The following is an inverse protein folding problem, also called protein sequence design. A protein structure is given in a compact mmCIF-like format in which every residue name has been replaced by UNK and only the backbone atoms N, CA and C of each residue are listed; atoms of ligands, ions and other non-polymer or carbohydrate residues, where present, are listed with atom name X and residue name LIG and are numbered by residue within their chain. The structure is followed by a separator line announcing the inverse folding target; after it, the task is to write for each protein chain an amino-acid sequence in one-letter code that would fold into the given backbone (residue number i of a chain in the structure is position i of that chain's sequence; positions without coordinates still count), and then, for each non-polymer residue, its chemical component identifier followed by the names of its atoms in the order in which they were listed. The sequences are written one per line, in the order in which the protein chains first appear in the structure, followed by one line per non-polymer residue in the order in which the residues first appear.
data_IF_352981461939
#
_entry.id   IF_352981461939
#
_cell.length_a   1.000
_cell.length_b   1.000
_cell.length_c   1.000
_cell.angle_alpha   90.00
_cell.angle_beta   90.00
_cell.angle_gamma   90.00
#
_symmetry.space_group_name_H-M   'P 1'
#
loop_
_entity.id
_entity.type
_entity.pdbx_description
1 polymer ?
#
# COMPACT_ATOMS: atom_id res chain seq x y z
N UNK A 1 24.31 -57.91 -0.91
CA UNK A 1 24.62 -57.25 -2.15
C UNK A 1 23.99 -55.98 -1.76
N UNK A 2 24.59 -54.69 -1.54
CA UNK A 2 24.23 -53.72 -1.16
C UNK A 2 23.57 -52.83 -3.00
N UNK A 3 22.39 -52.07 -2.95
CA UNK A 3 22.15 -52.00 -3.63
C UNK A 3 22.22 -49.81 -3.73
N UNK A 4 23.40 -49.88 -3.96
CA UNK A 4 23.89 -48.34 -3.88
C UNK A 4 23.41 -47.77 -4.84
N UNK A 5 21.90 -47.39 -4.56
CA UNK A 5 21.55 -45.69 -5.29
C UNK A 5 22.05 -45.04 -5.33
N UNK A 6 23.00 -44.61 -5.78
CA UNK A 6 23.83 -43.16 -6.52
C UNK A 6 22.81 -41.98 -7.23
N UNK A 7 22.42 -41.51 -6.42
CA UNK A 7 21.40 -40.41 -7.04
C UNK A 7 22.30 -39.83 -7.84
N UNK A 8 22.53 -40.00 -9.66
CA UNK A 8 23.26 -39.87 -10.63
C UNK A 8 22.86 -38.04 -10.28
N UNK A 9 23.60 -37.06 -9.86
CA UNK A 9 23.55 -35.82 -10.60
C UNK A 9 22.34 -35.51 -11.57
N UNK A 10 21.62 -34.70 -11.47
CA UNK A 10 21.03 -34.05 -12.65
C UNK A 10 22.26 -33.41 -13.79
N UNK A 11 21.38 -33.33 -14.69
CA UNK A 11 22.52 -33.03 -16.02
C UNK A 11 22.45 -31.82 -15.70
N UNK A 12 23.21 -30.52 -15.99
CA UNK A 12 23.34 -29.57 -16.02
C UNK A 12 22.14 -28.72 -16.33
N UNK A 13 21.80 -28.40 -17.48
CA UNK A 13 20.36 -28.25 -17.94
C UNK A 13 18.90 -28.26 -16.98
N UNK A 14 19.09 -29.93 -16.80
CA UNK A 14 17.76 -29.92 -15.31
C UNK A 14 18.49 -29.06 -13.97
N UNK A 15 19.50 -29.14 -13.63
CA UNK A 15 19.61 -28.50 -12.50
C UNK A 15 19.93 -26.98 -12.86
N UNK A 16 20.03 -26.26 -14.06
CA UNK A 16 19.59 -24.75 -14.48
C UNK A 16 18.36 -24.65 -14.35
N UNK A 17 17.55 -25.61 -14.96
CA UNK A 17 15.63 -25.34 -15.00
C UNK A 17 15.64 -24.89 -12.89
N UNK A 18 15.94 -26.32 -12.32
CA UNK A 18 15.38 -26.00 -11.38
C UNK A 18 16.00 -24.83 -10.46
N UNK A 19 17.03 -24.22 -10.68
CA UNK A 19 17.46 -23.07 -9.93
C UNK A 19 16.88 -22.08 -10.30
N UNK A 20 16.59 -21.70 -11.46
CA UNK A 20 15.48 -20.91 -12.21
C UNK A 20 14.01 -20.80 -11.38
N UNK A 21 13.22 -22.14 -11.24
CA UNK A 21 12.09 -22.94 -10.52
C UNK A 21 12.57 -21.85 -9.24
N UNK A 22 13.25 -22.34 -8.64
CA UNK A 22 13.77 -21.97 -7.00
C UNK A 22 13.33 -20.71 -7.31
N UNK A 23 14.53 -19.85 -7.64
CA UNK A 23 14.90 -18.23 -7.72
C UNK A 23 13.34 -17.63 -8.49
N UNK A 24 12.68 -18.07 -9.03
CA UNK A 24 11.53 -17.98 -9.52
C UNK A 24 10.14 -17.84 -8.57
N UNK A 25 9.99 -18.65 -7.59
CA UNK A 25 9.26 -18.42 -6.07
C UNK A 25 10.21 -17.57 -5.34
N UNK A 26 11.18 -17.88 -5.18
CA UNK A 26 11.65 -16.88 -4.11
C UNK A 26 11.02 -15.01 -4.33
N UNK A 27 11.62 -14.76 -6.02
CA UNK A 27 10.26 -14.12 -6.34
C UNK A 27 9.39 -13.53 -6.40
N UNK A 28 8.73 -14.03 -6.48
CA UNK A 28 6.85 -14.25 -5.98
C UNK A 28 6.73 -14.30 -4.61
N UNK A 29 7.29 -14.92 -3.85
CA UNK A 29 6.96 -14.97 -2.50
C UNK A 29 7.63 -13.74 -1.94
N UNK A 30 8.85 -12.84 -2.39
CA UNK A 30 8.97 -11.48 -2.13
C UNK A 30 7.64 -10.34 -2.75
N UNK A 31 7.55 -10.79 -3.56
CA UNK A 31 6.68 -9.69 -4.35
C UNK A 31 5.38 -9.79 -3.40
N UNK A 32 4.90 -10.96 -3.02
CA UNK A 32 4.05 -11.21 -2.15
C UNK A 32 3.75 -10.42 -0.76
N UNK A 33 5.04 -10.62 -0.33
CA UNK A 33 5.36 -9.90 0.87
C UNK A 33 5.17 -8.58 0.87
N UNK A 34 5.98 -7.79 -0.05
CA UNK A 34 5.98 -6.25 -0.55
C UNK A 34 4.43 -5.96 -0.68
N UNK A 35 3.50 -6.56 -1.76
CA UNK A 35 2.33 -6.02 -1.32
C UNK A 35 1.48 -6.51 -0.29
N UNK A 36 1.77 -6.78 0.41
CA UNK A 36 1.20 -7.41 1.85
C UNK A 36 1.46 -6.29 2.65
N UNK A 37 2.59 -6.04 2.93
CA UNK A 37 3.21 -4.78 3.52
C UNK A 37 2.62 -3.64 2.92
N UNK A 38 2.43 -3.41 1.65
CA UNK A 38 1.97 -1.98 1.16
C UNK A 38 0.50 -2.21 1.95
N UNK A 39 0.00 -2.87 1.82
CA UNK A 39 -1.58 -2.88 1.81
C UNK A 39 -2.15 -2.65 2.83
N UNK A 40 -0.92 -3.09 4.08
CA UNK A 40 -1.14 -3.49 5.29
C UNK A 40 -1.02 -1.71 5.93
N UNK A 41 0.17 -1.00 5.41
CA UNK A 41 0.50 0.05 5.58
C UNK A 41 -0.85 1.36 5.46
N UNK A 42 -1.11 1.21 3.93
CA UNK A 42 -2.90 2.14 3.06
C UNK A 42 -3.71 1.57 4.32
N UNK A 43 -3.97 0.29 4.44
CA UNK A 43 -5.45 0.34 5.21
C UNK A 43 -5.00 0.80 6.81
N UNK A 44 -4.34 1.48 7.35
CA UNK A 44 -3.79 1.65 8.49
C UNK A 44 -4.15 3.14 7.88
N UNK A 45 -3.63 3.60 6.94
CA UNK A 45 -3.57 5.15 6.94
C UNK A 45 -4.71 5.45 6.69
N UNK A 46 -5.46 4.80 5.61
CA UNK A 46 -7.27 4.94 5.29
C UNK A 46 -7.69 5.23 6.95
N UNK A 47 -7.50 4.46 7.62
CA UNK A 47 -8.40 4.05 9.01
C UNK A 47 -8.19 5.05 9.87
N UNK A 48 -7.09 5.57 9.94
CA UNK A 48 -6.52 7.23 10.48
C UNK A 48 -6.95 8.01 9.65
N UNK A 49 -7.22 8.37 8.70
CA UNK A 49 -7.65 9.33 7.77
C UNK A 49 -9.08 9.03 8.12
N UNK A 50 -9.93 8.24 7.70
CA UNK A 50 -11.25 8.24 8.25
C UNK A 50 -12.07 8.71 9.69
N UNK A 51 -10.89 8.29 10.70
CA UNK A 51 -11.45 8.68 11.91
C UNK A 51 -10.66 10.12 12.29
N UNK A 52 -10.33 10.68 11.43
CA UNK A 52 -9.87 12.08 12.16
C UNK A 52 -10.74 13.10 10.97
N UNK A 53 -11.31 12.19 9.97
CA UNK A 53 -12.50 12.95 8.96
C UNK A 53 -13.43 12.76 9.85
N UNK A 54 -13.95 11.72 10.56
CA UNK A 54 -15.20 11.78 11.06
C UNK A 54 -14.93 12.72 12.76
N UNK A 55 -13.69 12.80 12.73
CA UNK A 55 -13.59 13.91 14.42
C UNK A 55 -14.38 14.97 13.76
N UNK A 56 -13.59 15.89 11.98
CA UNK A 56 -13.57 17.23 11.56
C UNK A 56 -15.17 16.91 11.46
N UNK A 57 -16.03 15.83 11.07
CA UNK A 57 -17.49 15.97 10.70
C UNK A 57 -18.23 16.31 11.64
N UNK A 58 -17.76 15.52 12.81
CA UNK A 58 -18.23 16.05 14.76
C UNK A 58 -18.58 17.41 14.66
N UNK A 59 -17.18 17.91 14.94
CA UNK A 59 -16.39 19.42 14.82
C UNK A 59 -17.52 20.66 14.47
N UNK A 60 -17.61 19.94 12.96
CA UNK A 60 -18.76 21.01 12.55
C UNK A 60 -20.15 21.16 12.41
N UNK A 61 -20.23 19.88 12.85
CA UNK A 61 -21.71 19.57 13.19
C UNK A 61 -21.97 20.48 14.46
N UNK A 62 -20.71 19.93 15.54
CA UNK A 62 -21.33 20.89 16.61
C UNK A 62 -21.65 22.39 16.55
N UNK A 63 -20.56 23.11 15.87
CA UNK A 63 -20.38 24.46 15.60
C UNK A 63 -21.65 25.00 14.65
N UNK A 64 -22.56 24.06 13.61
CA UNK A 64 -23.23 24.41 13.22
C UNK A 64 -24.73 24.50 14.11
N UNK A 65 -24.54 23.53 14.49
CA UNK A 65 -26.12 23.51 15.77
C UNK A 65 -26.33 24.28 16.63
N UNK A 66 -24.97 24.07 17.29
CA UNK A 66 -25.02 25.91 17.88
C UNK A 66 -25.16 27.28 17.21
N UNK A 67 -24.91 27.17 16.05
CA UNK A 67 -25.33 28.73 15.18
C UNK A 67 -26.40 29.27 15.12
N UNK A 68 -26.79 30.20 15.27
CA UNK A 68 -27.72 31.43 15.63
C UNK A 68 -28.37 32.10 13.96
N UNK A 69 -26.71 32.23 13.42
CA UNK A 69 -26.95 33.19 12.04
C UNK A 69 -26.91 32.13 11.09
N UNK A 70 -27.66 32.20 10.50
CA UNK A 70 -28.15 31.63 9.18
C UNK A 70 -26.48 31.97 7.87
N UNK A 71 -26.29 33.21 7.89
CA UNK A 71 -25.10 33.93 7.35
C UNK A 71 -24.16 32.97 7.52
N UNK A 72 -23.44 33.15 8.88
CA UNK A 72 -22.36 32.14 9.72
C UNK A 72 -22.89 30.92 9.17
N UNK A 73 -23.65 30.38 9.35
CA UNK A 73 -23.75 28.99 9.45
C UNK A 73 -23.61 28.81 7.65
N UNK A 74 -23.76 29.09 6.85
CA UNK A 74 -23.41 29.14 5.33
C UNK A 74 -21.59 29.00 5.61
N UNK A 75 -21.17 30.04 5.95
CA UNK A 75 -19.54 30.36 6.29
C UNK A 75 -19.28 28.52 6.55
N UNK A 76 -19.63 28.54 7.95
CA UNK A 76 -19.40 27.26 8.26
C UNK A 76 -19.06 26.08 7.16
N UNK A 77 -20.41 26.08 6.37
CA UNK A 77 -20.63 24.81 6.19
C UNK A 77 -19.48 24.90 4.69
N UNK A 78 -18.96 25.67 4.21
CA UNK A 78 -18.11 26.33 2.96
C UNK A 78 -17.11 25.62 3.70
N UNK A 79 -16.59 26.57 4.19
CA UNK A 79 -15.21 26.31 5.23
C UNK A 79 -14.64 24.96 5.51
N UNK A 80 -16.18 24.31 5.93
CA UNK A 80 -15.79 22.82 6.46
C UNK A 80 -15.81 21.77 4.89
N UNK A 81 -16.37 21.92 4.01
CA UNK A 81 -16.38 21.78 2.52
C UNK A 81 -14.91 21.73 1.94
N UNK A 82 -14.52 23.22 1.75
CA UNK A 82 -13.25 23.11 1.68
C UNK A 82 -11.45 22.52 2.43
N UNK A 83 -12.09 22.75 3.82
CA UNK A 83 -11.11 21.50 4.84
C UNK A 83 -11.16 20.01 4.05
N UNK A 84 -12.64 19.85 3.90
CA UNK A 84 -13.10 18.39 3.49
C UNK A 84 -12.04 18.09 2.53
N UNK A 85 -12.19 18.74 1.29
CA UNK A 85 -11.75 18.50 -0.17
C UNK A 85 -10.41 19.14 -0.25
N UNK A 86 -9.53 19.71 0.54
CA UNK A 86 -8.23 19.58 1.25
C UNK A 86 -7.47 18.34 1.63
N UNK A 87 -8.25 18.01 3.14
CA UNK A 87 -7.74 16.72 3.31
C UNK A 87 -7.72 15.53 2.80
N UNK A 88 -8.77 15.39 1.87
CA UNK A 88 -9.02 14.49 0.86
C UNK A 88 -7.76 14.17 0.19
N UNK A 89 -7.61 15.47 -1.14
CA UNK A 89 -6.56 15.52 -1.92
C UNK A 89 -5.46 15.61 -1.51
N UNK A 90 -4.73 16.13 -0.33
CA UNK A 90 -3.88 15.50 0.59
C UNK A 90 -3.37 14.51 0.70
N UNK A 91 -4.68 13.39 1.07
CA UNK A 91 -4.43 12.16 1.12
C UNK A 91 -4.14 11.12 0.08
N UNK A 92 -4.90 11.14 -0.94
CA UNK A 92 -4.90 10.98 -2.09
C UNK A 92 -3.48 11.21 -2.91
N UNK A 93 -2.83 12.22 -2.38
CA UNK A 93 -1.55 12.65 -3.07
C UNK A 93 -0.22 11.55 -1.93
N UNK A 94 -0.62 11.19 -0.40
CA UNK A 94 -0.01 10.56 0.25
C UNK A 94 -0.08 9.44 -0.04
N UNK A 95 -1.32 8.72 -0.40
CA UNK A 95 -1.41 7.06 -0.76
C UNK A 95 -0.91 7.04 -2.22
N UNK A 96 -0.70 7.83 -3.54
CA UNK A 96 -0.16 8.00 -4.45
C UNK A 96 1.34 7.90 -4.50
N UNK A 97 1.77 8.61 -3.52
CA UNK A 97 3.53 8.31 -2.98
C UNK A 97 3.53 7.07 -2.49
N UNK A 98 3.08 6.50 -1.97
CA UNK A 98 3.13 5.22 -0.78
C UNK A 98 3.29 4.04 -2.36
N UNK A 99 2.53 4.36 -3.20
CA UNK A 99 2.43 3.59 -4.31
C UNK A 99 3.43 3.31 -4.86
N UNK A 100 4.02 4.71 -5.40
CA UNK A 100 4.90 5.05 -6.32
C UNK A 100 6.53 4.20 -5.73
N UNK A 101 6.35 4.51 -4.77
CA UNK A 101 7.22 4.14 -3.65
C UNK A 101 7.52 2.27 -3.63
N UNK A 102 6.79 1.60 -3.42
CA UNK A 102 6.26 0.54 -3.63
C UNK A 102 6.94 -0.40 -5.01
N UNK A 103 6.14 0.56 -6.47
CA UNK A 103 6.49 0.36 -7.67
C UNK A 103 8.30 0.40 -7.96
N UNK A 104 8.58 1.16 -7.18
CA UNK A 104 10.05 1.65 -6.98
C UNK A 104 10.84 0.77 -6.63
N UNK A 105 10.94 0.49 -5.63
CA UNK A 105 11.07 -1.12 -5.09
C UNK A 105 11.14 -2.10 -5.45
N UNK A 106 9.84 -2.21 -6.04
CA UNK A 106 9.96 -3.57 -7.37
C UNK A 106 10.72 -3.33 -8.12
N UNK A 107 10.53 -1.89 -8.77
CA UNK A 107 11.35 -1.75 -10.11
C UNK A 107 12.40 -2.56 -9.83
N UNK A 108 13.23 -1.45 -8.83
CA UNK A 108 14.99 -2.23 -8.63
C UNK A 108 15.20 -3.17 -8.50
N UNK A 109 14.00 -4.34 -7.91
CA UNK A 109 14.62 -5.84 -7.40
C UNK A 109 14.46 -6.60 -8.67
N UNK A 110 13.87 -6.14 -10.05
CA UNK A 110 13.34 -6.70 -11.10
C UNK A 110 14.44 -6.51 -11.99
N UNK A 111 14.95 -5.12 -11.80
CA UNK A 111 16.22 -4.91 -12.80
C UNK A 111 17.68 -5.83 -12.04
N UNK A 112 18.13 -5.13 -10.71
CA UNK A 112 18.61 -6.38 -10.21
C UNK A 112 18.86 -7.65 -10.51
N UNK A 113 17.66 -8.38 -10.57
CA UNK A 113 17.83 -9.53 -11.45
C UNK A 113 17.91 -10.16 -12.41
N UNK A 114 18.60 -8.83 -13.54
CA UNK A 114 18.69 -9.03 -15.12
C UNK A 114 20.03 -9.05 -15.27
N UNK A 115 20.97 -8.25 -14.18
CA UNK A 115 22.30 -8.15 -14.18
C UNK A 115 23.02 -8.76 -13.55
#
# INVERSE_FOLDING_TARGET
MPISSARKAPPAPVEATLKAQAEGLGLMAWLGAVFLDHAARAATEMASFARDEARRDLEALGRLVTCRDPEAAARLQRTHLVTKLAASSDEAGKLARMTAETCEVTRKRMSDWRG
#
